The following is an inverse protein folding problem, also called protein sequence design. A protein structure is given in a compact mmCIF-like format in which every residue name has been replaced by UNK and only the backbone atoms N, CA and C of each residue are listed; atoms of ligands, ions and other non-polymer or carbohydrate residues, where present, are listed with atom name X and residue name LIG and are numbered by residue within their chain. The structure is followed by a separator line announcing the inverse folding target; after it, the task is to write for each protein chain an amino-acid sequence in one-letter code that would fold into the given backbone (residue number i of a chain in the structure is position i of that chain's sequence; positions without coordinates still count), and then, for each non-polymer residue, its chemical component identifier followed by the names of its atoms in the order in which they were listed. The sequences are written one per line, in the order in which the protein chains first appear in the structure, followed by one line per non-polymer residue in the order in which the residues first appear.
data_IF_870282529435
#
_entry.id   IF_870282529435
#
_cell.length_a   1.000
_cell.length_b   1.000
_cell.length_c   1.000
_cell.angle_alpha   90.00
_cell.angle_beta   90.00
_cell.angle_gamma   90.00
#
_symmetry.space_group_name_H-M   'P 1'
#
loop_
_entity.id
_entity.type
_entity.pdbx_description
1 polymer ?
#
# COMPACT_ATOMS: atom_id res chain seq x y z
N UNK A 1 -7.52 -72.11 0.41
CA UNK A 1 -7.13 -71.27 -0.93
C UNK A 1 -7.85 -69.97 -1.23
N UNK A 2 -8.18 -69.10 0.04
CA UNK A 2 -8.68 -67.80 0.00
C UNK A 2 -7.66 -66.57 0.77
N UNK A 3 -7.07 -67.05 1.25
CA UNK A 3 -6.04 -65.84 2.20
C UNK A 3 -4.39 -65.31 1.46
N UNK A 4 -4.48 -66.02 0.46
CA UNK A 4 -2.82 -65.01 -0.18
C UNK A 4 -3.25 -64.08 -1.03
N UNK A 5 -4.61 -63.50 -1.38
CA UNK A 5 -4.54 -62.75 -2.32
C UNK A 5 -5.22 -61.44 -1.97
N UNK A 6 -5.83 -61.44 -0.22
CA UNK A 6 -5.52 -59.97 0.66
C UNK A 6 -4.58 -59.55 1.09
N UNK A 7 -3.14 -60.07 1.05
CA UNK A 7 -1.78 -59.65 1.50
C UNK A 7 -1.22 -58.68 0.22
N UNK A 8 -1.07 -59.30 -0.78
CA UNK A 8 -0.98 -58.58 -2.10
C UNK A 8 -1.15 -57.28 -2.63
N UNK A 9 -2.76 -56.89 -2.13
CA UNK A 9 -3.55 -55.45 -2.56
C UNK A 9 -3.26 -54.59 -1.09
N UNK A 10 -2.80 -55.00 -0.05
CA UNK A 10 -2.63 -54.18 0.78
C UNK A 10 -0.96 -53.78 0.74
N UNK A 11 -0.29 -54.24 0.04
CA UNK A 11 1.38 -53.96 -0.19
C UNK A 11 1.45 -52.75 -0.82
N UNK A 12 0.68 -53.03 -2.31
CA UNK A 12 0.46 -52.42 -3.71
C UNK A 12 -0.13 -51.24 -3.17
N UNK A 13 -0.99 -51.02 -2.16
CA UNK A 13 -1.85 -49.83 -2.02
C UNK A 13 -1.08 -48.88 -1.26
N UNK A 14 0.20 -49.54 -0.08
CA UNK A 14 1.23 -48.61 0.31
C UNK A 14 2.28 -48.04 -0.74
N UNK A 15 2.25 -48.76 -1.27
CA UNK A 15 3.72 -48.66 -2.29
C UNK A 15 3.20 -47.51 -3.13
N UNK A 16 1.82 -47.35 -3.57
CA UNK A 16 1.42 -46.22 -4.48
C UNK A 16 0.99 -45.00 -3.42
N UNK A 17 0.98 -45.05 -2.62
CA UNK A 17 0.45 -43.80 -1.38
C UNK A 17 2.13 -43.21 -1.11
N UNK A 18 3.26 -44.22 -0.78
CA UNK A 18 4.66 -43.60 -0.62
C UNK A 18 5.23 -42.72 -1.79
N UNK A 19 4.82 -43.09 -3.13
CA UNK A 19 5.22 -42.46 -4.10
C UNK A 19 4.95 -41.47 -4.57
N UNK A 20 3.51 -41.29 -4.29
CA UNK A 20 2.93 -39.96 -3.96
C UNK A 20 3.06 -39.25 -3.02
N UNK A 21 3.29 -39.49 -2.23
CA UNK A 21 4.09 -38.62 -1.11
C UNK A 21 5.50 -37.96 -1.44
N UNK A 22 6.44 -39.21 -1.89
CA UNK A 22 7.30 -38.73 -2.31
C UNK A 22 7.66 -37.82 -3.66
N UNK A 23 6.67 -37.78 -4.62
CA UNK A 23 6.70 -37.42 -5.73
C UNK A 23 5.99 -35.76 -5.03
N UNK A 24 5.49 -35.81 -4.44
CA UNK A 24 4.78 -34.29 -3.76
C UNK A 24 5.46 -33.55 -3.10
N UNK A 25 6.75 -34.22 -2.47
CA UNK A 25 7.71 -33.62 -1.42
C UNK A 25 9.08 -33.25 -2.73
N UNK A 26 9.07 -33.85 -3.72
CA UNK A 26 9.84 -33.60 -4.63
C UNK A 26 9.54 -32.38 -5.52
N UNK A 27 8.19 -32.45 -6.25
CA UNK A 27 7.47 -31.29 -6.61
C UNK A 27 7.29 -29.89 -5.77
N UNK A 28 7.52 -30.28 -4.60
CA UNK A 28 7.41 -28.55 -3.47
C UNK A 28 8.99 -28.67 -3.60
N UNK A 29 10.23 -29.65 -3.32
CA UNK A 29 11.63 -28.99 -3.47
C UNK A 29 11.68 -28.16 -4.59
N UNK A 30 11.62 -28.92 -5.52
CA UNK A 30 11.64 -28.11 -7.29
C UNK A 30 11.56 -26.83 -7.30
N UNK A 31 9.65 -26.61 -7.04
CA UNK A 31 9.25 -25.50 -6.98
C UNK A 31 9.57 -24.53 -6.23
N UNK A 32 10.33 -25.19 -4.85
CA UNK A 32 11.14 -23.91 -4.16
C UNK A 32 12.35 -23.57 -4.35
N UNK A 33 13.24 -24.75 -4.63
CA UNK A 33 14.69 -24.03 -5.62
C UNK A 33 14.36 -23.07 -6.52
N UNK A 34 13.46 -23.75 -7.92
CA UNK A 34 12.98 -22.71 -8.71
C UNK A 34 12.85 -21.25 -8.55
N UNK A 35 11.56 -20.96 -7.53
CA UNK A 35 11.42 -19.90 -6.76
C UNK A 35 12.68 -19.04 -6.22
N UNK A 36 13.44 -19.77 -5.88
CA UNK A 36 15.08 -18.75 -5.43
C UNK A 36 15.80 -19.37 -6.27
N UNK A 37 15.96 -19.49 -7.47
CA UNK A 37 16.54 -19.54 -8.17
C UNK A 37 16.05 -18.40 -9.53
N UNK A 38 15.00 -18.20 -9.47
CA UNK A 38 14.46 -17.15 -10.35
C UNK A 38 14.32 -15.82 -9.33
N UNK A 39 14.33 -15.58 -8.47
CA UNK A 39 14.85 -14.29 -7.42
C UNK A 39 15.71 -14.08 -7.93
N UNK A 40 16.86 -15.19 -7.85
CA UNK A 40 18.22 -14.32 -8.28
C UNK A 40 18.52 -13.99 -9.92
N UNK A 41 17.41 -14.21 -10.90
CA UNK A 41 17.52 -13.84 -12.06
C UNK A 41 16.87 -12.56 -12.34
N UNK A 42 16.33 -11.99 -11.16
CA UNK A 42 14.72 -11.09 -11.05
C UNK A 42 15.39 -9.79 -11.56
N UNK A 43 16.46 -9.80 -11.94
CA UNK A 43 16.96 -7.95 -12.58
C UNK A 43 17.01 -8.33 -13.93
N UNK A 44 16.43 -9.25 -14.75
CA UNK A 44 16.64 -9.16 -16.48
C UNK A 44 15.43 -10.32 -16.93
N UNK A 45 13.96 -9.41 -16.72
CA UNK A 45 13.44 -10.49 -17.50
C UNK A 45 13.45 -11.09 -19.34
N UNK A 46 13.99 -12.17 -19.45
CA UNK A 46 14.19 -12.59 -20.70
C UNK A 46 13.13 -13.01 -21.56
N UNK A 47 12.14 -12.45 -21.28
CA UNK A 47 11.20 -12.84 -22.16
C UNK A 47 9.95 -11.15 -22.52
N UNK A 48 10.48 -10.58 -23.18
CA UNK A 48 9.68 -9.58 -23.47
C UNK A 48 8.71 -8.79 -22.24
N UNK A 49 8.98 -9.23 -21.41
CA UNK A 49 8.08 -8.74 -20.11
C UNK A 49 8.57 -7.80 -19.38
N UNK A 50 7.82 -6.36 -19.87
CA UNK A 50 8.24 -5.22 -18.71
C UNK A 50 8.20 -5.42 -17.65
N UNK A 51 9.24 -5.23 -16.91
CA UNK A 51 9.77 -5.10 -15.36
C UNK A 51 9.63 -4.06 -15.00
N UNK A 52 8.58 -3.45 -14.83
CA UNK A 52 8.38 -2.23 -13.34
C UNK A 52 8.55 -2.35 -11.74
N UNK A 53 9.67 -1.17 -11.70
CA UNK A 53 9.87 -1.04 -10.48
C UNK A 53 10.04 0.22 -9.49
N UNK A 54 9.54 0.25 -8.28
CA UNK A 54 10.24 1.75 -7.69
C UNK A 54 8.80 3.11 -8.01
N UNK A 55 7.46 2.28 -8.01
CA UNK A 55 6.86 3.23 -8.60
C UNK A 55 6.24 4.03 -7.45
N UNK A 56 6.20 5.50 -8.21
CA UNK A 56 5.96 6.24 -6.92
C UNK A 56 5.03 7.78 -7.54
N UNK A 57 3.93 7.83 -6.20
CA UNK A 57 2.90 8.74 -6.79
C UNK A 57 2.85 9.75 -5.73
N UNK A 58 3.62 10.61 -5.96
CA UNK A 58 3.66 12.17 -4.54
C UNK A 58 3.02 13.14 -5.30
N UNK A 59 2.41 14.09 -4.24
CA UNK A 59 1.67 15.29 -4.30
C UNK A 59 2.59 16.18 -3.36
N UNK A 60 2.48 17.55 -4.13
CA UNK A 60 2.98 18.80 -3.46
C UNK A 60 2.68 19.10 -1.95
N UNK A 61 1.16 18.66 -1.33
CA UNK A 61 0.64 18.73 -0.75
C UNK A 61 1.18 17.54 0.58
N UNK A 62 1.57 17.85 2.06
CA UNK A 62 1.71 16.95 3.01
C UNK A 62 1.11 15.46 3.44
N UNK A 63 1.58 15.04 2.84
CA UNK A 63 1.43 13.51 3.33
C UNK A 63 0.63 12.37 2.08
N UNK A 64 1.53 11.65 1.79
CA UNK A 64 1.42 10.85 0.34
C UNK A 64 0.02 10.12 0.21
N UNK A 65 -1.03 11.15 0.08
CA UNK A 65 -2.67 10.52 -0.27
C UNK A 65 -2.43 11.53 -1.50
N UNK A 66 -2.38 10.44 -2.97
CA UNK A 66 -2.26 10.97 -4.04
C UNK A 66 -3.86 12.10 -3.98
N UNK A 67 -3.81 13.54 -4.13
CA UNK A 67 -5.04 14.27 -3.70
C UNK A 67 -4.90 15.47 -4.57
N UNK A 68 -5.45 15.98 -5.93
CA UNK A 68 -5.33 16.94 -6.49
C UNK A 68 -6.83 18.06 -5.98
N UNK A 69 -6.32 18.97 -5.47
CA UNK A 69 -7.59 20.43 -5.27
C UNK A 69 -8.11 20.90 -6.72
N UNK A 70 -9.05 20.98 -6.64
CA UNK A 70 -9.88 22.22 -7.79
C UNK A 70 -9.63 23.67 -7.15
N UNK A 71 -9.68 23.65 -5.88
CA UNK A 71 -8.94 25.07 -5.24
C UNK A 71 -7.78 25.79 -5.11
N UNK A 72 -6.64 24.87 -5.28
CA UNK A 72 -5.13 25.24 -5.06
C UNK A 72 -5.01 24.49 -6.38
N UNK A 73 -3.83 25.52 -6.92
CA UNK A 73 -2.48 24.52 -7.92
C UNK A 73 -1.81 23.85 -7.50
N UNK A 74 -2.30 22.48 -7.52
CA UNK A 74 -1.59 21.33 -7.20
C UNK A 74 -1.00 20.04 -8.16
N UNK A 75 -0.22 19.31 -8.31
CA UNK A 75 0.16 17.98 -9.42
C UNK A 75 0.18 17.12 -8.58
N UNK A 76 -0.05 16.01 -9.32
CA UNK A 76 0.84 14.95 -9.14
C UNK A 76 1.86 14.55 -9.55
N UNK A 77 2.98 13.89 -9.32
CA UNK A 77 4.14 13.38 -10.09
C UNK A 77 4.31 11.59 -10.02
N UNK A 78 3.92 11.05 -10.95
CA UNK A 78 4.00 9.98 -11.42
C UNK A 78 5.90 9.45 -11.64
N UNK A 79 6.16 8.77 -11.46
CA UNK A 79 7.70 8.52 -11.78
C UNK A 79 7.74 6.62 -11.13
N UNK A 80 8.43 5.96 -11.96
CA UNK A 80 8.58 4.20 -12.38
C UNK A 80 9.85 4.02 -12.77
N UNK A 81 10.12 3.17 -12.50
CA UNK A 81 11.41 2.60 -12.90
C UNK A 81 11.04 1.15 -14.19
N UNK A 82 11.69 1.19 -15.58
CA UNK A 82 11.51 0.46 -16.33
C UNK A 82 13.21 -0.63 -16.48
N UNK A 83 13.17 -1.95 -16.08
CA UNK A 83 13.96 -2.80 -16.43
C UNK A 83 13.99 -3.35 -17.97
N UNK A 84 14.44 -2.56 -18.96
CA UNK A 84 14.57 -3.10 -20.26
C UNK A 84 16.10 -2.85 -20.97
N UNK A 85 16.24 -3.73 -22.23
CA UNK A 85 17.33 -3.37 -22.98
C UNK A 85 17.16 -1.97 -24.13
N UNK A 86 15.60 -1.76 -24.35
CA UNK A 86 15.07 -0.70 -24.81
C UNK A 86 13.95 -0.26 -24.61
N UNK A 87 13.92 1.47 -24.22
CA UNK A 87 12.62 1.91 -23.77
C UNK A 87 11.40 1.61 -24.76
N UNK A 88 10.19 1.41 -23.88
CA UNK A 88 9.56 1.24 -23.73
C UNK A 88 8.66 2.79 -23.84
N UNK A 89 8.12 2.98 -25.26
CA UNK A 89 6.37 3.80 -25.00
C UNK A 89 5.29 4.02 -23.83
N UNK A 90 4.98 4.95 -23.19
CA UNK A 90 3.66 4.57 -22.25
C UNK A 90 3.02 5.72 -22.41
N UNK A 91 1.74 5.49 -22.12
CA UNK A 91 0.84 6.38 -22.17
C UNK A 91 -0.18 6.19 -20.91
N UNK A 92 -0.55 7.23 -20.37
CA UNK A 92 -1.95 7.29 -19.10
C UNK A 92 -3.10 7.34 -19.44
N UNK A 93 -4.09 6.78 -19.10
CA UNK A 93 -4.88 7.33 -19.57
C UNK A 93 -5.92 7.38 -18.03
N UNK A 94 -7.25 8.30 -18.00
CA UNK A 94 -7.96 9.10 -16.65
C UNK A 94 -9.42 8.24 -16.77
N UNK A 95 -10.42 7.80 -16.00
CA UNK A 95 -11.29 6.82 -15.46
C UNK A 95 -11.94 7.72 -14.38
N UNK A 96 -12.84 8.25 -14.17
CA UNK A 96 -13.45 8.88 -13.14
C UNK A 96 -14.36 7.71 -12.47
N UNK A 97 -14.36 7.81 -11.28
CA UNK A 97 -15.31 6.52 -10.44
C UNK A 97 -15.73 7.45 -9.25
N UNK A 98 -16.79 6.71 -8.60
CA UNK A 98 -17.50 7.13 -7.53
C UNK A 98 -17.24 6.96 -5.85
N UNK A 99 -17.49 7.02 -4.88
CA UNK A 99 -16.98 6.59 -3.35
C UNK A 99 -16.73 5.25 -3.74
N UNK A 100 -17.52 4.35 -3.81
CA UNK A 100 -17.11 2.86 -3.93
C UNK A 100 -15.91 2.35 -4.91
N UNK A 101 -15.10 3.44 -5.79
CA UNK A 101 -14.58 3.12 -6.84
C UNK A 101 -15.27 2.49 -8.33
N UNK A 102 -16.78 2.16 -8.30
CA UNK A 102 -17.55 1.91 -9.03
C UNK A 102 -17.27 2.93 -10.35
N UNK A 103 -17.32 2.58 -11.57
CA UNK A 103 -17.49 3.60 -12.76
C UNK A 103 -18.46 4.41 -12.87
N UNK A 104 -18.21 6.14 -12.67
CA UNK A 104 -19.46 6.86 -12.89
C UNK A 104 -19.79 6.32 -14.23
N UNK A 105 -21.04 7.05 -14.47
CA UNK A 105 -21.65 7.79 -15.92
C UNK A 105 -21.14 8.68 -16.13
N UNK A 106 -20.19 9.56 -15.95
CA UNK A 106 -19.53 10.47 -16.99
C UNK A 106 -19.16 10.22 -17.94
N UNK A 107 -19.19 10.98 -18.94
CA UNK A 107 -18.32 10.33 -20.02
C UNK A 107 -16.81 11.52 -20.07
N UNK A 108 -15.92 11.08 -20.82
CA UNK A 108 -14.71 11.87 -20.56
C UNK A 108 -14.46 13.29 -21.11
N UNK A 109 -14.89 13.93 -21.59
CA UNK A 109 -15.77 15.27 -21.54
C UNK A 109 -16.06 16.36 -21.03
N UNK A 110 -16.66 14.95 -19.81
CA UNK A 110 -17.47 16.06 -18.95
C UNK A 110 -16.43 15.82 -17.62
N UNK A 111 -15.71 14.84 -17.19
CA UNK A 111 -14.55 15.22 -16.61
C UNK A 111 -13.60 15.39 -16.75
N UNK A 112 -12.94 15.46 -18.02
CA UNK A 112 -11.33 15.73 -18.49
C UNK A 112 -11.82 16.81 -19.55
N UNK A 113 -10.78 17.84 -19.59
CA UNK A 113 -10.13 18.28 -20.28
C UNK A 113 -9.01 18.25 -20.90
N UNK A 114 -9.17 17.73 -22.14
CA UNK A 114 -7.77 17.37 -22.91
C UNK A 114 -8.23 15.51 -23.99
N UNK A 115 -6.97 14.93 -24.09
CA UNK A 115 -7.21 13.71 -24.94
C UNK A 115 -7.75 12.64 -23.66
N UNK A 116 -8.13 11.83 -24.15
CA UNK A 116 -8.44 10.68 -23.10
C UNK A 116 -7.03 9.72 -22.72
N UNK A 117 -6.12 9.63 -23.31
CA UNK A 117 -4.84 8.71 -23.69
C UNK A 117 -3.76 9.72 -23.82
N UNK A 118 -2.75 10.07 -22.41
CA UNK A 118 -1.46 11.04 -23.13
C UNK A 118 -0.10 10.47 -22.91
N UNK A 119 0.62 10.50 -24.16
CA UNK A 119 1.77 9.65 -23.77
C UNK A 119 3.11 10.46 -23.00
N UNK A 120 3.42 9.37 -22.08
CA UNK A 120 4.43 9.66 -20.99
C UNK A 120 5.73 9.88 -21.83
N UNK A 121 6.26 10.90 -22.42
CA UNK A 121 6.99 11.38 -22.86
C UNK A 121 8.86 11.63 -22.11
N UNK A 122 8.66 11.98 -20.54
CA UNK A 122 9.68 12.63 -19.67
C UNK A 122 10.35 10.93 -19.11
N UNK A 123 11.42 10.72 -19.63
CA UNK A 123 12.51 9.72 -19.77
C UNK A 123 13.85 9.76 -19.38
N UNK A 124 14.43 9.33 -18.59
CA UNK A 124 16.14 9.09 -18.20
C UNK A 124 16.35 7.60 -18.02
N UNK A 125 18.01 7.80 -18.97
CA UNK A 125 18.17 6.79 -18.92
C UNK A 125 19.66 6.94 -17.76
N UNK A 126 19.51 5.66 -16.10
CA UNK A 126 20.22 5.76 -16.05
C UNK A 126 20.75 3.92 -15.54
N UNK A 127 21.81 4.23 -14.66
CA UNK A 127 22.58 2.88 -13.99
C UNK A 127 23.10 2.86 -12.74
N UNK A 128 22.93 1.30 -12.36
CA UNK A 128 23.16 0.63 -10.89
C UNK A 128 23.73 -0.40 -10.78
N UNK A 129 25.40 -0.22 -10.97
CA UNK A 129 26.06 -1.39 -11.15
C UNK A 129 26.40 -1.59 -12.66
N UNK A 130 26.15 -2.92 -13.00
CA UNK A 130 25.94 -3.53 -14.37
C UNK A 130 24.81 -3.25 -14.82
N UNK A 131 23.17 -2.69 -14.28
CA UNK A 131 21.91 -2.54 -14.74
C UNK A 131 21.76 -1.54 -15.46
N UNK A 132 21.19 -1.19 -16.58
CA UNK A 132 20.45 -0.20 -16.65
C UNK A 132 18.82 -0.38 -16.66
N UNK A 133 18.47 1.06 -16.63
CA UNK A 133 16.94 0.82 -16.33
C UNK A 133 16.63 2.52 -16.75
N UNK A 134 15.31 2.70 -17.16
CA UNK A 134 14.60 3.89 -17.20
C UNK A 134 14.01 4.44 -16.93
N UNK A 135 14.07 5.51 -15.94
CA UNK A 135 13.24 5.68 -15.02
C UNK A 135 11.97 6.99 -15.86
N UNK A 136 11.09 6.67 -15.64
CA UNK A 136 9.72 8.05 -16.81
C UNK A 136 8.94 8.57 -15.27
N UNK A 137 8.64 9.95 -15.73
CA UNK A 137 7.88 10.46 -15.16
C UNK A 137 6.73 11.30 -15.59
N UNK A 138 5.68 11.43 -15.10
CA UNK A 138 4.70 12.73 -15.95
C UNK A 138 3.86 13.08 -14.35
N UNK A 139 3.74 14.51 -14.59
CA UNK A 139 2.97 15.10 -14.01
C UNK A 139 1.38 15.55 -14.35
N UNK A 140 0.40 15.78 -13.33
CA UNK A 140 -0.81 16.13 -13.98
C UNK A 140 -1.73 16.45 -12.62
N UNK A 141 -2.52 17.54 -12.60
CA UNK A 141 -2.59 18.17 -13.49
C UNK A 141 -1.49 19.22 -14.61
N UNK A 142 -1.55 19.16 -16.00
CA UNK A 142 -0.81 19.97 -16.46
C UNK A 142 -1.20 20.78 -17.79
N UNK A 143 -0.71 21.30 -18.95
CA UNK A 143 -1.28 22.14 -19.54
C UNK A 143 -2.47 21.09 -20.86
N UNK A 144 -2.10 20.13 -20.84
CA UNK A 144 -2.61 18.87 -21.81
C UNK A 144 -3.70 18.43 -21.05
N UNK A 145 -4.01 18.44 -19.75
CA UNK A 145 -4.84 17.16 -18.98
C UNK A 145 -5.02 18.74 -17.76
N UNK A 146 -6.84 18.45 -17.74
CA UNK A 146 -7.13 18.95 -16.65
C UNK A 146 -8.41 18.35 -16.17
N UNK A 147 -9.12 18.28 -14.75
CA UNK A 147 -9.80 17.60 -14.57
C UNK A 147 -10.85 18.83 -14.03
N UNK A 148 -12.43 18.46 -14.42
CA UNK A 148 -13.57 19.25 -14.48
C UNK A 148 -14.38 19.25 -13.58
N UNK A 149 -14.37 17.70 -13.13
CA UNK A 149 -15.02 17.08 -11.86
C UNK A 149 -14.56 16.85 -10.17
N UNK A 150 -14.58 16.65 -9.94
CA UNK A 150 -14.50 16.42 -8.24
C UNK A 150 -14.34 14.89 -8.26
N UNK A 151 -13.95 13.66 -7.31
CA UNK A 151 -14.22 12.40 -6.86
C UNK A 151 -13.34 11.87 -6.88
N UNK A 152 -13.34 10.39 -7.53
CA UNK A 152 -12.19 9.18 -7.10
C UNK A 152 -11.58 9.34 -8.55
N UNK A 153 -10.51 9.21 -8.72
CA UNK A 153 -10.25 8.48 -10.25
C UNK A 153 -9.11 7.44 -10.87
N UNK A 154 -9.25 6.42 -11.28
CA UNK A 154 -8.05 5.74 -11.27
C UNK A 154 -7.21 6.04 -13.18
N UNK A 155 -6.10 6.58 -12.89
CA UNK A 155 -5.42 6.04 -14.06
C UNK A 155 -4.69 4.93 -14.06
N UNK A 156 -4.34 4.71 -15.59
CA UNK A 156 -3.87 3.09 -15.96
C UNK A 156 -3.16 3.94 -17.05
N UNK A 157 -1.63 3.16 -16.87
CA UNK A 157 -0.71 3.43 -17.62
C UNK A 157 -0.25 2.18 -18.40
N UNK A 158 -0.47 2.58 -19.19
CA UNK A 158 -0.24 1.53 -20.99
C UNK A 158 0.81 1.04 -21.37
N UNK A 159 1.41 0.50 -22.01
CA UNK A 159 2.55 0.23 -23.19
C UNK A 159 1.81 0.45 -24.53
N UNK A 160 2.42 2.16 -24.89
CA UNK A 160 1.74 2.19 -26.31
C UNK A 160 1.56 1.43 -27.53
N UNK A 161 2.34 0.80 -27.68
CA UNK A 161 2.62 -0.53 -28.68
C UNK A 161 1.87 -1.41 -28.73
N UNK A 162 1.77 -2.42 -27.15
CA UNK A 162 0.44 -3.47 -27.12
C UNK A 162 -0.71 -3.09 -26.83
N UNK A 163 -1.12 -1.70 -26.70
CA UNK A 163 -2.12 -1.64 -25.44
C UNK A 163 -2.13 -2.39 -24.14
N UNK A 164 -1.61 -3.25 -23.42
CA UNK A 164 -1.93 -3.72 -22.62
C UNK A 164 -1.74 -2.61 -21.29
N UNK A 165 -2.79 -2.89 -20.41
CA UNK A 165 -2.26 -2.23 -19.30
C UNK A 165 -0.72 -2.78 -18.08
N UNK A 166 -0.27 -2.21 -17.73
CA UNK A 166 1.39 -2.52 -16.57
C UNK A 166 1.06 -1.98 -15.64
N UNK A 167 0.33 -1.03 -15.50
CA UNK A 167 0.44 -0.24 -13.83
C UNK A 167 -1.12 0.51 -14.05
N UNK A 168 -1.66 0.31 -12.58
CA UNK A 168 -3.03 1.33 -12.59
C UNK A 168 -2.63 1.90 -10.91
N UNK A 169 -3.37 3.29 -10.51
CA UNK A 169 -3.37 3.93 -9.05
C UNK A 169 -4.45 4.73 -9.61
N UNK A 170 -4.92 4.40 -7.75
CA UNK A 170 -5.76 5.57 -7.56
C UNK A 170 -5.67 6.62 -7.11
N UNK A 171 -6.38 7.95 -7.51
CA UNK A 171 -6.09 9.24 -6.65
C UNK A 171 -7.66 9.90 -6.58
N UNK A 172 -7.58 11.14 -5.83
CA UNK A 172 -8.30 11.92 -5.79
C UNK A 172 -8.55 13.14 -6.35
N UNK A 173 -10.02 13.72 -6.54
CA UNK A 173 -9.71 15.31 -7.27
C UNK A 173 -10.79 15.65 -6.05
N UNK A 174 -10.36 16.98 -5.16
CA UNK A 174 -11.23 17.24 -4.13
C UNK A 174 -11.97 18.98 -4.33
N UNK A 175 -13.16 18.87 -4.33
CA UNK A 175 -13.44 20.73 -4.21
C UNK A 175 -12.81 21.84 -3.04
N UNK A 176 -12.36 21.17 -2.14
CA UNK A 176 -12.89 21.97 -1.00
C UNK A 176 -13.48 22.93 -0.82
N UNK A 177 -15.19 22.48 -0.71
CA UNK A 177 -16.17 23.43 -0.98
C UNK A 177 -16.57 23.06 0.87
N UNK A 178 -16.91 23.74 1.69
CA UNK A 178 -17.21 23.89 3.17
C UNK A 178 -16.14 23.54 4.58
N UNK A 179 -16.47 24.06 5.15
CA UNK A 179 -14.91 23.69 6.25
C UNK A 179 -15.09 22.43 6.77
N UNK A 180 -14.78 21.41 6.85
CA UNK A 180 -14.36 19.97 7.41
C UNK A 180 -12.75 19.98 8.91
N UNK A 181 -13.71 19.80 10.00
CA UNK A 181 -12.96 19.64 10.88
C UNK A 181 -12.87 17.95 11.44
N UNK A 182 -11.79 17.50 12.35
CA UNK A 182 -11.77 16.24 12.93
C UNK A 182 -10.79 16.03 14.02
N UNK A 183 -11.48 15.53 14.96
CA UNK A 183 -10.85 15.50 16.28
C UNK A 183 -10.64 13.81 16.38
N UNK A 184 -9.59 13.78 16.96
CA UNK A 184 -9.24 12.30 17.22
C UNK A 184 -9.29 12.32 18.22
N UNK A 185 -9.90 10.87 19.18
CA UNK A 185 -10.10 11.16 21.16
C UNK A 185 -9.57 9.57 20.94
N UNK A 186 -8.23 9.25 21.77
CA UNK A 186 -8.44 8.55 22.56
C UNK A 186 -9.52 7.44 23.24
N UNK A 187 -9.14 6.20 23.23
CA UNK A 187 -10.17 5.16 24.26
C UNK A 187 -9.41 4.06 24.20
N UNK A 188 -9.34 3.93 25.97
CA UNK A 188 -8.55 2.32 26.38
C UNK A 188 -9.06 1.08 25.94
N UNK A 189 -8.81 0.56 25.30
CA UNK A 189 -9.33 -1.06 25.27
C UNK A 189 -9.69 -1.81 26.60
N UNK A 190 -10.50 -2.19 27.16
CA UNK A 190 -11.09 -2.72 27.91
C UNK A 190 -10.08 -4.16 28.16
N UNK A 191 -9.47 -3.84 29.31
CA UNK A 191 -8.38 -5.33 29.62
C UNK A 191 -7.28 -5.31 28.32
N UNK A 192 -7.00 -4.54 28.13
CA UNK A 192 -5.30 -4.32 27.66
C UNK A 192 -4.88 -2.98 27.82
N UNK A 193 -4.11 -2.99 28.53
CA UNK A 193 -3.23 -1.97 29.59
C UNK A 193 -2.57 -0.52 28.51
N UNK A 194 -2.29 -1.41 26.97
CA UNK A 194 -1.16 -0.72 26.41
C UNK A 194 -1.86 -0.58 24.98
N UNK A 195 -3.17 -1.02 24.74
CA UNK A 195 -3.87 -1.06 23.01
C UNK A 195 -4.82 0.09 23.68
N UNK A 196 -5.04 0.88 22.48
CA UNK A 196 -5.82 2.45 22.50
C UNK A 196 -6.38 1.88 20.99
N UNK A 197 -8.03 2.71 21.01
CA UNK A 197 -8.62 2.79 19.91
C UNK A 197 -8.99 4.06 19.76
N UNK A 198 -9.07 4.87 18.16
CA UNK A 198 -9.32 5.71 18.32
C UNK A 198 -10.43 6.16 17.47
N UNK A 199 -11.32 7.40 18.17
CA UNK A 199 -12.33 7.80 17.87
C UNK A 199 -12.33 8.81 16.93
N UNK A 200 -13.12 8.82 15.44
CA UNK A 200 -12.72 10.07 14.88
C UNK A 200 -14.64 10.94 15.31
N UNK A 201 -13.88 12.24 15.40
CA UNK A 201 -15.10 13.28 15.75
C UNK A 201 -15.01 14.10 14.73
N UNK A 202 -16.20 14.26 13.76
CA UNK A 202 -16.25 15.30 12.22
C UNK A 202 -17.27 16.26 12.34
N UNK A 203 -17.14 17.11 12.02
CA UNK A 203 -17.84 18.90 11.97
C UNK A 203 -17.33 19.13 10.33
N UNK A 204 -18.61 19.15 9.67
CA UNK A 204 -18.54 19.88 8.95
C UNK A 204 -19.42 21.05 8.42
N UNK A 205 -19.50 22.05 8.02
CA UNK A 205 -20.05 23.52 7.69
C UNK A 205 -20.34 23.53 6.65
N UNK A 206 -21.30 23.37 5.80
CA UNK A 206 -21.26 23.62 4.08
C UNK A 206 -21.48 24.70 3.59
N UNK A 207 -20.81 24.93 2.28
CA UNK A 207 -20.76 26.58 2.24
C UNK A 207 -22.08 26.71 0.80
N UNK A 208 -22.90 25.81 0.47
CA UNK A 208 -24.16 25.40 0.19
C UNK A 208 -24.98 24.68 0.93
N UNK A 209 -26.39 24.82 0.56
CA UNK A 209 -27.45 24.09 0.82
C UNK A 209 -27.96 22.43 0.77
N UNK A 210 -27.71 21.61 1.87
CA UNK A 210 -27.39 19.99 1.35
C UNK A 210 -29.15 20.11 1.90
N UNK A 211 -29.74 19.24 1.10
CA UNK A 211 -31.65 19.21 1.88
C UNK A 211 -31.08 17.80 2.66
N UNK A 212 -30.83 16.95 2.02
CA UNK A 212 -30.63 15.47 2.78
C UNK A 212 -29.43 15.03 3.25
N UNK A 213 -28.98 15.61 4.22
CA UNK A 213 -27.49 15.42 4.55
C UNK A 213 -27.36 13.51 4.99
N UNK A 214 -27.98 12.71 5.29
CA UNK A 214 -28.47 11.75 6.09
C UNK A 214 -28.24 10.70 4.09
N UNK A 215 -28.81 11.34 3.05
CA UNK A 215 -28.86 10.34 2.27
C UNK A 215 -27.64 10.66 0.89
N UNK A 216 -27.64 12.46 1.17
CA UNK A 216 -26.71 13.01 0.32
C UNK A 216 -25.43 13.10 0.88
N UNK A 217 -24.80 12.82 1.05
CA UNK A 217 -23.66 12.76 2.46
C UNK A 217 -22.86 11.18 2.61
N UNK A 218 -21.68 11.18 2.24
CA UNK A 218 -20.88 9.86 2.48
C UNK A 218 -19.85 9.96 3.08
N UNK A 219 -19.65 9.79 4.29
CA UNK A 219 -18.15 9.71 4.71
C UNK A 219 -17.67 8.58 4.97
N UNK A 220 -16.32 8.64 4.59
CA UNK A 220 -15.38 7.58 4.65
C UNK A 220 -14.10 7.92 5.46
N UNK A 221 -13.61 7.13 6.33
CA UNK A 221 -12.24 7.41 6.70
C UNK A 221 -11.24 6.15 6.52
N UNK A 222 -10.30 6.66 6.69
CA UNK A 222 -9.37 5.54 6.27
C UNK A 222 -8.00 5.69 7.15
N UNK A 223 -7.22 4.60 7.52
CA UNK A 223 -6.13 4.75 8.80
C UNK A 223 -4.66 4.44 7.61
N UNK A 224 -3.95 5.07 7.64
CA UNK A 224 -2.44 5.03 7.28
C UNK A 224 -1.78 4.64 5.94
N UNK A 225 -3.16 4.50 5.03
CA UNK A 225 -3.13 4.42 3.47
C UNK A 225 -3.97 4.64 2.50
N UNK A 226 -3.99 4.90 1.42
CA UNK A 226 -4.71 4.99 0.34
C UNK A 226 -5.76 3.60 0.50
N UNK A 227 -4.92 2.74 0.52
CA UNK A 227 -5.73 0.92 0.60
C UNK A 227 -5.52 1.30 1.86
N UNK A 228 -5.37 1.44 3.21
CA UNK A 228 -5.48 0.93 4.98
C UNK A 228 -6.79 0.23 4.94
N UNK A 229 -7.39 0.26 6.40
CA UNK A 229 -8.35 -0.05 7.16
C UNK A 229 -9.15 1.33 7.16
N UNK A 230 -10.58 0.81 6.15
CA UNK A 230 -11.74 2.48 5.90
C UNK A 230 -12.85 1.70 7.00
N UNK A 231 -13.66 3.11 7.55
CA UNK A 231 -14.79 3.08 8.12
C UNK A 231 -15.86 3.60 7.05
N UNK A 232 -17.11 3.06 7.56
CA UNK A 232 -18.12 3.87 6.70
C UNK A 232 -19.44 4.39 7.67
N UNK A 233 -19.20 3.54 8.79
CA UNK A 233 -20.40 3.82 9.65
C UNK A 233 -20.27 4.80 10.72
N UNK A 234 -20.54 5.83 10.39
CA UNK A 234 -20.73 6.60 10.94
C UNK A 234 -22.07 7.27 11.57
N UNK A 235 -22.68 7.54 12.92
CA UNK A 235 -23.66 8.22 13.34
C UNK A 235 -23.84 9.31 12.65
N UNK A 236 -25.41 10.21 12.35
CA UNK A 236 -24.86 11.33 11.70
C UNK A 236 -26.20 12.69 13.37
N UNK A 237 -25.40 13.41 13.09
CA UNK A 237 -25.90 14.54 13.73
C UNK A 237 -26.25 15.80 13.59
N UNK A 238 -27.43 15.79 12.95
CA UNK A 238 -28.51 17.23 12.54
C UNK A 238 -29.22 17.92 13.27
N UNK A 239 -28.77 18.18 14.76
CA UNK A 239 -29.16 18.89 15.71
C UNK A 239 -28.64 20.33 16.14
N UNK A 240 -27.73 20.59 15.31
CA UNK A 240 -27.19 21.84 15.35
C UNK A 240 -27.70 22.52 13.26
N UNK A 241 -28.25 23.28 13.16
CA UNK A 241 -28.74 23.78 12.08
C UNK A 241 -27.70 24.08 10.86
N UNK A 242 -26.21 24.62 11.27
CA UNK A 242 -25.11 24.95 10.65
C UNK A 242 -24.22 24.22 10.19
N UNK A 243 -23.80 23.01 11.57
CA UNK A 243 -22.68 21.98 11.24
C UNK A 243 -23.48 20.47 11.44
N UNK A 244 -23.47 19.72 10.53
CA UNK A 244 -23.43 18.39 10.00
C UNK A 244 -22.31 17.72 11.03
N UNK A 245 -22.40 17.26 12.13
CA UNK A 245 -21.95 16.09 12.91
C UNK A 245 -21.78 14.67 12.85
N UNK A 246 -20.70 14.30 12.97
CA UNK A 246 -20.20 12.71 12.81
C UNK A 246 -19.20 12.21 13.57
N UNK A 247 -20.07 11.00 14.21
CA UNK A 247 -19.33 9.99 15.24
C UNK A 247 -19.11 8.64 15.32
N UNK A 248 -18.27 8.26 15.89
CA UNK A 248 -18.34 6.73 15.70
C UNK A 248 -18.87 5.87 16.48
N UNK A 249 -19.79 4.47 16.81
CA UNK A 249 -20.04 3.87 17.63
C UNK A 249 -18.94 2.96 18.54
N UNK A 250 -18.66 2.92 19.53
CA UNK A 250 -18.03 1.65 20.52
C UNK A 250 -17.14 1.15 19.28
N UNK A 251 -17.99 0.00 18.91
CA UNK A 251 -17.53 -1.25 17.90
C UNK A 251 -16.91 -1.03 16.84
N UNK A 252 -17.18 -0.01 15.95
CA UNK A 252 -16.66 0.78 14.99
C UNK A 252 -15.41 1.78 15.06
N UNK A 253 -14.76 1.98 16.26
CA UNK A 253 -13.22 2.33 16.10
C UNK A 253 -12.22 2.25 15.32
N UNK A 254 -11.41 2.92 15.25
CA UNK A 254 -9.71 2.45 14.64
C UNK A 254 -9.26 1.81 15.97
N UNK A 255 -8.42 0.36 15.64
CA UNK A 255 -7.06 0.03 16.69
C UNK A 255 -6.30 1.67 16.47
N UNK A 256 -5.53 2.04 17.47
CA UNK A 256 -4.42 2.69 17.45
C UNK A 256 -3.50 2.03 17.33
N UNK A 257 -2.72 1.22 16.79
CA UNK A 257 -2.13 0.52 16.72
C UNK A 257 -1.15 0.76 15.49
N UNK A 258 -0.14 -0.43 15.38
CA UNK A 258 1.07 -0.54 14.41
C UNK A 258 2.17 0.40 14.11
N UNK A 259 3.13 0.38 15.01
CA UNK A 259 4.56 0.61 14.31
C UNK A 259 4.68 0.04 13.11
N UNK A 260 5.02 0.96 12.32
CA UNK A 260 6.02 0.66 11.03
C UNK A 260 7.23 0.44 11.34
N UNK A 261 7.87 -0.55 10.98
CA UNK A 261 9.44 -0.13 10.86
C UNK A 261 10.02 0.82 9.96
N UNK A 262 11.37 1.37 10.05
CA UNK A 262 11.80 2.47 8.80
C UNK A 262 13.26 1.60 8.41
N UNK A 263 13.35 2.01 6.92
CA UNK A 263 14.71 1.14 6.38
C UNK A 263 15.16 2.44 5.57
N UNK A 264 16.21 2.59 6.48
CA UNK A 264 17.14 4.42 5.52
C UNK A 264 17.45 3.75 4.16
N UNK A 265 17.77 3.62 3.23
CA UNK A 265 18.45 3.15 2.31
C UNK A 265 19.10 4.57 1.54
N UNK A 266 18.59 5.55 2.05
CA UNK A 266 19.38 6.62 1.15
C UNK A 266 20.60 6.83 0.69
N UNK A 267 21.78 6.40 1.56
CA UNK A 267 22.95 5.90 1.12
C UNK A 267 23.42 4.56 1.43
N UNK A 268 24.08 3.65 0.49
CA UNK A 268 24.26 2.26 0.78
C UNK A 268 25.82 2.11 2.02
N UNK A 269 26.20 3.12 2.01
CA UNK A 269 27.98 3.66 2.78
C UNK A 269 27.30 3.70 4.10
N UNK A 270 26.27 3.34 5.00
CA UNK A 270 25.60 3.62 6.44
C UNK A 270 26.05 2.41 7.15
N UNK A 271 27.42 2.45 8.19
CA UNK A 271 27.31 1.20 8.74
C UNK A 271 26.11 1.43 10.18
N UNK A 272 25.11 2.42 10.12
CA UNK A 272 24.67 3.03 11.04
C UNK A 272 23.34 1.62 11.07
N UNK A 273 22.75 1.19 9.50
CA UNK A 273 21.70 0.72 9.10
C UNK A 273 22.11 -0.77 8.53
N UNK A 274 22.99 -1.22 8.05
CA UNK A 274 23.46 -2.72 7.81
C UNK A 274 24.36 -2.87 8.89
N UNK A 275 23.98 -4.33 9.16
CA UNK A 275 25.15 -5.24 9.69
C UNK A 275 26.01 -5.47 9.10
N UNK A 276 26.26 -5.97 7.74
CA UNK A 276 27.16 -6.02 6.58
C UNK A 276 26.39 -6.08 5.09
N UNK A 277 27.82 -6.10 4.44
CA UNK A 277 27.15 -6.05 3.13
C UNK A 277 27.78 -7.60 2.49
N UNK A 278 27.14 -8.52 1.83
CA UNK A 278 27.72 -9.57 1.42
C UNK A 278 27.47 -9.63 0.12
N UNK A 279 28.26 -10.69 -1.06
CA UNK A 279 27.60 -11.05 -2.07
C UNK A 279 26.49 -10.00 -3.15
N UNK A 280 27.16 -8.64 -2.83
CA UNK A 280 25.86 -7.58 -3.35
C UNK A 280 24.57 -7.83 -2.74
N UNK A 281 23.98 -7.94 -1.75
CA UNK A 281 23.80 -8.04 -0.75
C UNK A 281 23.68 -7.31 0.51
N UNK A 282 22.72 -5.73 0.48
CA UNK A 282 22.89 -4.94 1.90
C UNK A 282 21.92 -6.13 3.12
N UNK A 283 22.54 -6.14 4.45
CA UNK A 283 22.07 -6.90 5.38
C UNK A 283 22.32 -5.90 6.43
N UNK A 284 20.42 -5.29 6.64
CA UNK A 284 20.08 -4.84 7.77
C UNK A 284 20.09 -5.80 9.14
N UNK A 285 20.64 -5.22 10.32
CA UNK A 285 20.04 -5.76 11.66
C UNK A 285 19.12 -6.39 11.77
N UNK A 286 19.41 -7.34 12.21
CA UNK A 286 18.13 -8.64 12.63
C UNK A 286 16.78 -7.96 13.49
N UNK A 287 15.63 -7.87 12.74
CA UNK A 287 14.44 -7.13 13.40
C UNK A 287 13.75 -8.25 14.24
N UNK A 288 14.12 -7.52 15.79
CA UNK A 288 13.29 -8.43 16.82
C UNK A 288 12.13 -8.01 17.39
N UNK A 289 11.61 -9.50 17.09
CA UNK A 289 9.85 -8.96 17.74
C UNK A 289 9.77 -8.22 19.10
N UNK A 290 9.05 -7.01 19.17
CA UNK A 290 9.08 -6.36 20.62
C UNK A 290 8.70 -7.12 21.56
N UNK A 291 9.68 -6.77 22.79
CA UNK A 291 8.79 -7.16 23.90
C UNK A 291 7.96 -5.66 24.75
N UNK A 292 6.76 -6.41 24.80
CA UNK A 292 5.77 -5.07 26.03
C UNK A 292 6.49 -4.27 26.92
N UNK A 293 8.04 -4.53 27.48
CA UNK A 293 8.73 -3.56 28.28
C UNK A 293 9.39 -3.20 27.54
N UNK A 294 9.68 -3.07 26.31
CA UNK A 294 10.74 -2.20 25.84
C UNK A 294 10.41 -1.05 25.00
N UNK A 295 9.06 -0.39 25.31
CA UNK A 295 8.49 0.94 24.57
C UNK A 295 8.65 2.48 25.39
N UNK A 296 9.10 2.56 26.69
CA UNK A 296 9.51 3.76 27.13
C UNK A 296 9.52 4.34 26.33
N UNK A 297 10.40 4.72 24.86
CA UNK A 297 10.75 5.60 24.49
C UNK A 297 10.52 5.69 23.01
N UNK A 298 9.47 5.30 22.33
CA UNK A 298 8.95 5.79 20.96
C UNK A 298 8.69 7.17 20.22
N UNK A 299 9.22 7.87 20.12
CA UNK A 299 9.06 9.24 19.54
C UNK A 299 9.02 8.96 18.04
N UNK A 300 8.28 7.93 17.73
CA UNK A 300 8.45 7.38 16.15
C UNK A 300 6.82 8.03 15.44
N UNK A 301 7.78 9.11 14.86
CA UNK A 301 6.47 9.77 13.64
C UNK A 301 6.49 8.79 13.07
N UNK A 302 4.93 7.80 12.42
CA UNK A 302 4.68 7.36 11.60
C UNK A 302 3.74 8.31 10.36
N UNK A 303 4.73 8.15 9.29
CA UNK A 303 4.09 8.37 7.93
C UNK A 303 4.33 6.81 7.13
N UNK A 304 3.72 6.52 6.92
CA UNK A 304 3.83 5.50 5.73
C UNK A 304 4.38 5.84 4.65
N UNK A 305 5.80 6.10 4.72
CA UNK A 305 6.27 7.36 3.95
C UNK A 305 7.18 6.52 2.97
N UNK A 306 7.19 6.47 2.13
CA UNK A 306 8.00 5.73 0.64
C UNK A 306 8.54 7.52 0.46
N UNK A 307 9.89 7.18 0.41
CA UNK A 307 10.42 8.56 -0.19
C UNK A 307 11.76 7.79 -1.35
N UNK A 308 11.56 7.59 -2.29
CA UNK A 308 11.98 6.41 -3.52
C UNK A 308 12.90 7.90 -3.65
N UNK A 309 14.06 7.66 -3.90
CA UNK A 309 15.13 8.56 -4.77
C UNK A 309 15.13 8.57 -5.73
N UNK A 310 14.24 8.92 -6.98
CA UNK A 310 14.60 9.26 -8.52
C UNK A 310 15.68 10.40 -8.92
N UNK A 311 16.50 10.96 -8.55
CA UNK A 311 17.72 11.24 -8.86
C UNK A 311 18.68 10.18 -9.54
N UNK A 312 19.34 11.15 -10.32
CA UNK A 312 20.11 10.47 -11.32
C UNK A 312 21.51 10.14 -10.84
N UNK A 313 21.57 8.57 -10.84
CA UNK A 313 22.65 7.86 -10.21
C UNK A 313 22.27 7.19 -8.73
N UNK A 314 20.94 7.41 -8.75
CA UNK A 314 20.46 6.70 -7.13
C UNK A 314 20.26 5.11 -8.24
N UNK A 315 20.56 4.55 -6.66
CA UNK A 315 21.06 2.81 -6.99
C UNK A 315 20.68 1.73 -6.48
N UNK A 316 20.00 0.80 -6.75
CA UNK A 316 19.29 -0.65 -6.37
C UNK A 316 20.28 -1.60 -5.98
N UNK A 317 20.15 -1.67 -4.50
CA UNK A 317 20.53 -2.98 -3.83
C UNK A 317 19.22 -4.10 -3.45
N UNK A 318 20.40 -5.44 -3.98
CA UNK A 318 19.41 -6.47 -3.28
C UNK A 318 19.13 -6.41 -1.69
N UNK A 319 17.93 -6.19 -1.02
CA UNK A 319 18.82 -5.77 0.93
C UNK A 319 17.68 -7.51 1.63
N UNK A 320 18.22 -7.70 2.01
CA UNK A 320 17.96 -9.33 2.82
C UNK A 320 17.10 -8.71 4.40
N UNK A 321 15.94 -8.46 4.44
CA UNK A 321 15.36 -8.81 5.72
C UNK A 321 15.16 -10.01 6.40
N UNK A 322 15.45 -9.69 7.40
CA UNK A 322 15.63 -10.91 8.51
C UNK A 322 14.63 -10.50 9.89
N UNK A 323 14.35 -11.43 10.14
CA UNK A 323 12.71 -11.24 11.70
C UNK A 323 13.15 -12.08 12.38
N UNK A 324 13.16 -12.25 13.62
CA UNK A 324 12.89 -13.60 14.68
C UNK A 324 11.72 -13.04 15.79
N UNK A 325 10.27 -13.60 15.77
CA UNK A 325 9.79 -13.88 16.84
C UNK A 325 10.67 -14.38 17.99
N UNK A 326 9.99 -14.05 18.85
CA UNK A 326 9.74 -14.10 20.52
C UNK A 326 9.93 -15.54 20.19
N UNK A 327 10.50 -16.31 21.55
CA UNK A 327 10.78 -17.55 21.92
C UNK A 327 9.04 -17.95 22.50
N UNK A 328 8.54 -17.30 23.20
CA UNK A 328 7.01 -17.08 23.60
C UNK A 328 5.94 -17.35 22.50
N UNK A 329 6.12 -16.87 21.14
CA UNK A 329 5.22 -17.31 19.75
C UNK A 329 6.08 -17.67 18.13
N UNK A 330 5.46 -18.42 18.13
CA UNK A 330 5.78 -19.01 16.88
C UNK A 330 4.41 -18.61 15.92
N UNK A 331 4.79 -18.21 15.04
CA UNK A 331 3.79 -18.06 14.31
C UNK A 331 3.31 -19.42 13.63
N UNK A 332 1.95 -19.94 13.72
CA UNK A 332 1.21 -21.03 12.97
C UNK A 332 0.88 -20.66 11.54
N UNK A 333 1.00 -19.50 11.20
CA UNK A 333 0.82 -18.78 9.90
C UNK A 333 2.25 -18.75 9.01
N UNK A 334 2.02 -18.53 7.53
CA UNK A 334 3.00 -17.93 7.09
C UNK A 334 3.28 -16.22 7.68
N UNK A 335 4.74 -16.06 7.25
CA UNK A 335 5.03 -14.64 7.65
C UNK A 335 4.95 -13.84 6.31
N UNK A 336 4.99 -12.99 6.41
CA UNK A 336 5.38 -12.16 5.40
C UNK A 336 5.74 -10.67 5.48
N UNK A 337 6.93 -9.47 4.65
CA UNK A 337 7.50 -8.96 4.81
C UNK A 337 5.92 -7.72 4.27
N UNK A 338 5.82 -6.77 4.65
CA UNK A 338 4.51 -6.04 4.07
C UNK A 338 5.63 -4.49 4.04
N UNK A 339 5.11 -4.15 2.80
CA UNK A 339 5.53 -3.01 2.38
C UNK A 339 4.47 -1.87 2.13
N UNK A 340 4.31 -0.55 2.60
CA UNK A 340 3.01 0.39 2.17
C UNK A 340 3.47 0.54 0.93
N UNK A 341 2.61 0.85 0.16
CA UNK A 341 2.83 1.54 -1.36
C UNK A 341 1.62 2.34 -1.14
N UNK A 342 2.06 3.69 -2.24
CA UNK A 342 1.07 4.49 -2.64
C UNK A 342 0.30 4.47 -3.88
N UNK A 343 0.61 3.26 -4.80
CA UNK A 343 0.04 3.21 -6.22
C UNK A 343 -1.00 1.84 -5.70
N UNK A 344 -0.59 0.75 -5.00
CA UNK A 344 -1.28 -0.51 -5.56
C UNK A 344 -1.89 -1.59 -4.20
N UNK A 345 -1.40 -0.52 -3.23
CA UNK A 345 -1.50 -0.88 -1.77
C UNK A 345 -0.64 -1.87 -1.18
N UNK A 346 -0.49 -2.08 -0.26
CA UNK A 346 0.57 -3.25 0.63
C UNK A 346 0.94 -3.58 -0.27
N UNK A 347 2.19 -4.01 -0.46
CA UNK A 347 2.83 -5.29 -0.84
C UNK A 347 3.37 -6.05 -0.42
N UNK A 348 2.93 -7.57 -0.09
CA UNK A 348 3.18 -8.56 0.36
C UNK A 348 4.48 -9.74 0.11
N UNK A 349 5.62 -10.05 0.62
CA UNK A 349 6.51 -10.86 0.18
C UNK A 349 6.80 -11.91 1.24
N UNK A 350 6.74 -13.43 0.69
CA UNK A 350 6.30 -14.37 1.27
C UNK A 350 7.85 -13.93 2.15
N UNK A 351 7.81 -15.10 3.61
CA UNK A 351 9.33 -15.15 4.05
C UNK A 351 9.91 -16.47 4.16
N UNK A 352 10.82 -16.80 4.50
CA UNK A 352 11.52 -18.24 4.82
C UNK A 352 12.03 -18.01 6.18
N UNK A 353 11.20 -18.96 6.14
CA UNK A 353 11.75 -19.73 7.89
C UNK A 353 13.37 -20.59 7.97
N UNK A 354 14.21 -20.05 9.01
CA UNK A 354 15.32 -21.60 9.42
C UNK A 354 15.06 -22.11 10.34
N UNK A 355 15.69 -23.03 10.31
CA UNK A 355 16.01 -24.33 11.48
C UNK A 355 15.85 -23.77 13.14
N UNK A 356 16.01 -22.28 12.97
CA UNK A 356 16.74 -21.64 14.36
C UNK A 356 14.85 -20.36 14.60
N UNK A 357 13.83 -20.67 13.40
CA UNK A 357 12.82 -19.93 13.51
C UNK A 357 13.07 -18.23 13.29
N UNK A 358 14.16 -18.07 12.76
CA UNK A 358 14.21 -17.13 11.92
C UNK A 358 13.57 -16.52 10.36
N UNK A 359 13.03 -16.00 10.19
CA UNK A 359 12.22 -15.42 9.29
C UNK A 359 13.24 -14.27 7.98
N UNK A 360 13.23 -14.71 6.62
CA UNK A 360 14.34 -14.12 5.64
C UNK A 360 13.15 -14.12 4.54
N UNK A 361 13.90 -12.74 3.79
CA UNK A 361 12.95 -12.77 2.82
C UNK A 361 14.28 -11.85 1.64
N UNK A 362 14.87 -11.64 0.50
CA UNK A 362 15.42 -10.76 -0.04
C UNK A 362 14.67 -10.01 -0.96
N UNK A 363 14.64 -8.59 -1.29
CA UNK A 363 13.83 -7.65 -2.06
C UNK A 363 14.80 -6.67 -3.19
N UNK A 364 14.73 -6.68 -4.02
CA UNK A 364 15.54 -5.44 -4.55
C UNK A 364 14.83 -4.03 -4.49
N UNK A 365 15.66 -3.30 -4.17
CA UNK A 365 15.31 -1.70 -3.29
C UNK A 365 15.73 -0.90 -3.99
N UNK A 366 15.13 0.75 -4.79
CA UNK A 366 15.63 1.58 -5.21
C UNK A 366 16.06 2.75 -3.40
N UNK A 367 17.47 2.76 -3.84
CA UNK A 367 17.56 4.18 -2.61
C UNK A 367 16.57 4.57 -2.45
N UNK A 368 16.44 5.01 -1.06
CA UNK A 368 15.15 5.53 -0.72
C UNK A 368 14.56 5.31 1.00
N UNK A 369 13.91 5.82 1.38
CA UNK A 369 13.41 5.81 2.58
C UNK A 369 12.07 4.70 2.41
N UNK A 370 11.83 3.47 2.98
CA UNK A 370 11.10 2.45 3.11
C UNK A 370 10.54 2.39 4.56
N UNK A 371 9.05 2.21 4.51
CA UNK A 371 8.09 1.53 6.31
C UNK A 371 7.97 0.22 5.87
N UNK A 372 8.04 -0.64 6.49
CA UNK A 372 7.64 -1.63 6.49
C UNK A 372 7.21 -2.48 8.08
N UNK A 373 6.53 -3.38 7.84
CA UNK A 373 6.41 -4.52 9.18
C UNK A 373 6.24 -6.25 8.26
N UNK A 374 6.05 -6.99 9.73
CA UNK A 374 5.73 -8.21 9.58
C UNK A 374 4.41 -8.64 9.60
N UNK A 375 3.80 -9.31 9.01
CA UNK A 375 2.54 -9.66 8.87
C UNK A 375 2.57 -11.61 8.64
N UNK A 376 1.37 -11.58 9.56
CA UNK A 376 0.64 -12.73 9.04
C UNK A 376 -0.87 -13.28 8.11
N UNK A 377 -1.19 -11.70 7.34
CA UNK A 377 -2.06 -11.88 7.01
C UNK A 377 -2.11 -10.66 5.78
N UNK A 378 -2.12 -11.15 5.03
CA UNK A 378 -2.36 -10.27 3.76
C UNK A 378 -3.59 -9.63 3.41
N UNK A 379 -4.99 -9.87 3.63
CA UNK A 379 -6.05 -9.26 3.47
C UNK A 379 -6.09 -7.53 4.52
N UNK A 380 -5.79 -6.48 3.27
CA UNK A 380 -5.67 -5.17 4.17
C UNK A 380 -6.87 -5.10 4.87
N UNK A 381 -8.10 -5.39 4.48
CA UNK A 381 -9.08 -4.92 5.45
C UNK A 381 -8.70 -5.81 7.05
N UNK A 382 -8.84 -6.50 7.03
CA UNK A 382 -8.46 -7.82 8.53
C UNK A 382 -7.01 -6.42 9.34
N UNK A 383 -7.02 -6.37 10.37
CA UNK A 383 -5.92 -6.19 11.40
C UNK A 383 -4.77 -6.62 11.05
N UNK A 384 -3.52 -6.25 10.68
CA UNK A 384 -2.63 -6.43 10.34
C UNK A 384 -1.87 -6.89 12.05
N UNK A 385 -2.23 -7.56 12.79
CA UNK A 385 -1.66 -7.25 13.84
C UNK A 385 -0.68 -8.35 14.89
N UNK A 386 -0.40 -9.21 13.88
CA UNK A 386 0.18 -10.77 14.96
C UNK A 386 1.67 -10.50 15.08
N UNK A 387 2.09 -9.78 14.64
CA UNK A 387 3.95 -9.94 15.06
C UNK A 387 3.96 -8.52 15.53
N UNK A 388 3.51 -7.68 16.03
CA UNK A 388 3.85 -6.01 16.17
C UNK A 388 2.67 -5.99 17.48
N UNK A 389 3.40 -5.27 18.64
CA UNK A 389 2.58 -5.27 19.46
C UNK A 389 1.67 -3.60 19.49
N UNK A 390 0.54 -3.33 19.63
CA UNK A 390 -0.29 -1.97 19.36
C UNK A 390 0.27 -1.00 20.53
N UNK A 391 0.84 0.06 19.82
CA UNK A 391 1.09 1.11 20.80
C UNK A 391 0.37 2.03 20.73
N UNK A 392 0.24 2.47 22.16
CA UNK A 392 -0.72 4.07 22.30
C UNK A 392 -0.68 4.88 21.71
N UNK A 393 1.16 5.15 21.70
CA UNK A 393 1.90 6.47 21.23
C UNK A 393 2.24 6.38 19.76
N UNK A 394 2.00 5.23 19.14
CA UNK A 394 2.03 5.55 17.89
C UNK A 394 0.75 6.27 17.33
N UNK A 395 1.44 7.09 16.39
CA UNK A 395 0.92 8.32 15.34
C UNK A 395 0.27 7.50 13.81
N UNK A 396 -0.97 7.35 13.97
CA UNK A 396 -1.14 7.16 13.04
C UNK A 396 -2.17 8.15 12.00
N UNK A 397 -2.03 8.35 10.73
CA UNK A 397 -2.67 8.70 9.75
C UNK A 397 -3.94 8.90 9.44
N UNK A 398 -4.97 9.51 9.22
CA UNK A 398 -6.49 9.45 9.12
C UNK A 398 -6.41 10.12 7.81
N UNK A 399 -7.17 9.66 6.85
CA UNK A 399 -7.82 10.02 5.74
C UNK A 399 -9.23 10.28 6.13
N UNK A 400 -9.68 11.67 5.70
CA UNK A 400 -11.20 11.73 5.78
C UNK A 400 -11.87 12.01 4.86
N UNK A 401 -12.79 11.81 3.91
CA UNK A 401 -13.04 11.94 2.48
C UNK A 401 -14.47 12.09 2.77
N UNK A 402 -15.30 13.73 2.31
CA UNK A 402 -16.69 13.40 2.31
C UNK A 402 -16.89 13.53 1.09
N UNK A 403 -18.05 12.69 0.65
CA UNK A 403 -18.86 12.83 -0.96
C UNK A 403 -20.22 13.58 -0.63
N UNK A 404 -20.63 14.25 -1.65
CA UNK A 404 -21.80 14.52 -1.67
C UNK A 404 -22.52 13.96 -2.94
N UNK A 405 -23.30 13.23 -3.20
CA UNK A 405 -24.51 12.53 -4.35
C UNK A 405 -25.93 13.83 -4.43
N UNK A 406 -25.51 14.75 -4.86
CA UNK A 406 -26.70 15.57 -5.82
C UNK A 406 -27.77 14.43 -6.18
N UNK A 407 -29.34 14.61 -5.87
CA UNK A 407 -29.97 13.33 -6.22
C UNK A 407 -29.89 14.14 -8.30
N UNK A 408 -29.81 14.47 -8.78
CA UNK A 408 -30.04 15.00 -10.26
C UNK A 408 -28.19 14.85 -10.59
N UNK A 409 -27.25 14.12 -10.23
CA UNK A 409 -26.44 14.12 -10.74
C UNK A 409 -25.84 12.70 -10.52
N UNK A 410 -25.19 11.71 -11.69
CA UNK A 410 -24.93 10.54 -11.96
C UNK A 410 -23.48 10.01 -11.15
N UNK A 411 -22.83 11.00 -10.49
CA UNK A 411 -21.79 10.83 -9.85
C UNK A 411 -21.41 11.44 -8.15
N UNK A 412 -20.61 10.87 -7.60
CA UNK A 412 -19.71 11.31 -6.06
C UNK A 412 -19.11 12.07 -6.33
N UNK A 413 -19.51 13.55 -5.76
CA UNK A 413 -18.36 14.59 -5.55
C UNK A 413 -17.82 14.17 -4.44
N UNK A 414 -16.16 14.65 -4.76
CA UNK A 414 -15.87 14.81 -3.26
C UNK A 414 -15.38 16.29 -2.55
N UNK A 415 -16.44 16.82 -1.84
CA UNK A 415 -16.52 17.85 -1.26
C UNK A 415 -15.35 18.41 -0.82
N UNK A 416 -14.84 17.41 0.56
CA UNK A 416 -13.60 17.69 1.73
C UNK A 416 -12.78 16.32 1.27
N UNK A 417 -11.35 16.22 1.31
CA UNK A 417 -10.19 15.44 2.05
C UNK A 417 -9.26 16.10 2.63
N UNK A 418 -9.21 15.35 3.51
CA UNK A 418 -8.38 16.23 5.12
C UNK A 418 -7.77 15.19 5.44
N UNK A 419 -6.51 15.15 5.33
CA UNK A 419 -5.54 14.47 6.33
C UNK A 419 -4.93 15.03 7.81
N UNK A 420 -5.33 14.21 8.47
CA UNK A 420 -5.04 14.39 9.91
C UNK A 420 -3.91 12.97 10.73
N UNK A 421 -2.80 13.64 11.33
CA UNK A 421 -2.47 12.63 12.42
C UNK A 421 -2.51 12.71 14.06
N UNK A 422 -2.63 11.68 14.62
CA UNK A 422 -2.76 11.33 15.99
C UNK A 422 -1.73 11.85 16.94
N UNK A 423 -1.78 12.51 18.18
CA UNK A 423 -0.66 13.16 18.54
C UNK A 423 0.04 12.26 18.83
#
# INVERSE_FOLDING_TARGET
MVLSRFKLSFALSFITVFLLFAGCQALLKTGFEEGLSDQKKSAVASNGEILLNSISVTSSLPFDIPVISMAKSNALNLMFDEFSDQPHTFSIRFSHRNSDWSRSQLITTQFLSGPNELTINNRTLNTSGDTTFYTHAYNFPNRDVRFLKSGNYLAEILNFETGKQVLSFKFYVTEQSGDLTTEIRERSLTGYATRRQHRLLIDYNPDFQILFPDSELKLITKQNSINGPQKRDFNIDLTDPEIIKWFQDDDALFLANNQVRTLNLRSFNSDDVFERFEDAEAIPFIDLQPDEQDFTDVNTAFTTFHDINFRPGAEYANVRFNFRSSDQFQPQKPVYLMFYSTVDGPKFIPMSVDKDGNYSTVTTLRQGFYSYKYVTETNPDRPQTALDIPFAQTRNVYTVLLYYRNPHEYFDRLLQAQVIVSK
#
